data_IF_195670306860
#
_entry.id   IF_195670306860
#
_cell.length_a   1.000
_cell.length_b   1.000
_cell.length_c   1.000
_cell.angle_alpha   90.00
_cell.angle_beta   90.00
_cell.angle_gamma   90.00
#
_symmetry.space_group_name_H-M   'P 1'
#
loop_
_entity.id
_entity.type
_entity.pdbx_description
1 polymer ?
#
# COMPACT_ATOMS: atom_id res chain seq x y z
N UNK A 1 4.90 22.33 8.18
CA UNK A 1 4.65 21.21 7.49
C UNK A 1 4.35 21.68 6.00
N UNK A 2 4.74 21.30 4.84
CA UNK A 2 4.77 21.38 4.30
C UNK A 2 3.53 20.36 3.69
N UNK A 3 2.58 20.46 2.10
CA UNK A 3 2.04 19.38 1.37
C UNK A 3 2.38 19.80 0.00
N UNK A 4 2.30 18.70 -0.39
CA UNK A 4 2.48 18.56 -2.07
C UNK A 4 1.11 17.70 -2.14
N UNK A 5 0.43 18.15 -3.46
CA UNK A 5 -1.04 17.82 -3.98
C UNK A 5 -1.13 18.06 -5.21
N UNK A 6 -1.66 17.13 -6.25
CA UNK A 6 -1.85 17.04 -7.65
C UNK A 6 -3.34 16.81 -7.99
N UNK A 7 -3.78 17.98 -8.52
CA UNK A 7 -5.14 18.28 -8.06
C UNK A 7 -6.01 17.85 -9.51
N UNK A 8 -4.80 18.65 -10.87
CA UNK A 8 -5.08 18.55 -11.84
C UNK A 8 -5.73 17.19 -12.71
N UNK A 9 -6.60 16.99 -13.25
CA UNK A 9 -7.22 16.12 -13.87
C UNK A 9 -6.43 15.66 -15.20
N UNK A 10 -5.60 16.47 -16.05
CA UNK A 10 -4.54 15.89 -16.74
C UNK A 10 -3.32 15.48 -16.40
N UNK A 11 -2.86 15.97 -15.20
CA UNK A 11 -1.89 15.41 -14.58
C UNK A 11 -1.97 14.28 -13.96
N UNK A 12 -3.16 13.90 -13.83
CA UNK A 12 -3.45 12.70 -12.98
C UNK A 12 -3.58 11.57 -14.38
N UNK A 13 -4.27 11.99 -15.09
CA UNK A 13 -4.64 10.97 -16.15
C UNK A 13 -3.42 10.71 -17.05
N UNK A 14 -2.42 12.08 -17.22
CA UNK A 14 -0.67 11.35 -18.15
C UNK A 14 0.45 11.20 -17.17
N UNK A 15 0.07 11.27 -15.95
CA UNK A 15 1.27 10.72 -14.98
C UNK A 15 1.07 10.20 -13.69
N UNK A 16 0.14 10.14 -13.24
CA UNK A 16 0.00 9.64 -11.89
C UNK A 16 -0.63 8.13 -12.23
N UNK A 17 -1.85 8.22 -12.69
CA UNK A 17 -2.13 6.73 -13.32
C UNK A 17 -1.50 5.55 -14.24
N UNK A 18 -0.70 6.12 -15.05
CA UNK A 18 0.63 5.74 -15.70
C UNK A 18 1.59 5.13 -14.71
N UNK A 19 2.37 5.99 -13.76
CA UNK A 19 3.46 5.27 -12.79
C UNK A 19 2.35 4.32 -11.99
N UNK A 20 0.97 4.31 -11.24
CA UNK A 20 0.69 3.68 -10.48
C UNK A 20 -0.18 2.41 -11.02
N UNK A 21 -0.09 2.18 -12.43
CA UNK A 21 -0.37 0.87 -13.24
C UNK A 21 0.52 0.28 -13.86
N UNK A 22 1.61 0.62 -13.87
CA UNK A 22 2.98 0.44 -14.11
C UNK A 22 3.68 -0.38 -12.85
N UNK A 23 3.06 0.67 -11.59
CA UNK A 23 3.72 0.26 -10.22
C UNK A 23 2.82 -0.07 -9.33
N UNK A 24 2.31 -1.15 -8.85
CA UNK A 24 0.78 -1.54 -8.69
C UNK A 24 1.76 -0.83 -6.95
N UNK A 25 0.60 -0.72 -6.01
CA UNK A 25 1.14 -0.36 -4.85
C UNK A 25 0.73 -2.41 -3.72
N UNK A 26 1.97 -2.27 -2.59
CA UNK A 26 1.89 -3.53 -2.41
C UNK A 26 0.61 -3.83 -1.66
N UNK A 27 0.17 -2.91 -0.44
CA UNK A 27 -0.59 -2.79 0.36
C UNK A 27 -1.76 -2.20 -0.07
N UNK A 28 -3.10 -2.66 1.05
CA UNK A 28 -4.22 -1.80 0.80
C UNK A 28 -4.65 -0.58 0.41
N UNK A 29 -3.45 0.12 0.22
CA UNK A 29 -3.28 1.59 -0.19
C UNK A 29 -4.04 1.14 -1.98
N UNK A 30 -3.66 0.10 -2.13
CA UNK A 30 -4.04 0.25 -3.97
C UNK A 30 -5.47 0.14 -3.77
N UNK A 31 -6.28 -0.18 -2.92
CA UNK A 31 -7.58 -0.20 -3.02
C UNK A 31 -8.31 0.94 -3.40
N UNK A 32 -7.55 2.08 -2.47
CA UNK A 32 -7.95 3.52 -2.59
C UNK A 32 -7.52 4.21 -3.90
N UNK A 33 -6.18 3.20 -4.51
CA UNK A 33 -5.79 4.21 -5.91
C UNK A 33 -6.79 3.44 -6.79
N UNK A 34 -7.48 2.70 -6.79
CA UNK A 34 -8.52 1.54 -7.42
C UNK A 34 -9.49 2.53 -7.52
N UNK A 35 -9.73 2.51 -6.38
CA UNK A 35 -11.14 3.41 -6.05
C UNK A 35 -11.21 4.91 -6.73
N UNK A 36 -10.15 5.78 -6.58
CA UNK A 36 -9.86 6.88 -6.97
C UNK A 36 -9.67 7.02 -8.31
N UNK A 37 -9.03 6.01 -9.08
CA UNK A 37 -8.71 6.29 -10.52
C UNK A 37 -9.97 5.82 -11.23
N UNK A 38 -10.91 4.75 -10.63
CA UNK A 38 -12.62 4.84 -10.80
C UNK A 38 -13.12 6.00 -10.73
N UNK A 39 -13.13 6.99 -9.52
CA UNK A 39 -13.97 7.80 -9.55
C UNK A 39 -13.73 9.08 -10.55
N UNK A 40 -12.12 9.48 -11.16
CA UNK A 40 -11.58 9.87 -12.03
C UNK A 40 -12.51 8.97 -13.48
N UNK A 41 -12.22 8.07 -13.51
CA UNK A 41 -13.35 7.67 -15.02
C UNK A 41 -15.03 7.84 -14.91
N UNK A 42 -15.47 7.88 -13.69
CA UNK A 42 -17.01 8.18 -13.51
C UNK A 42 -16.78 10.30 -13.91
N UNK A 43 -15.62 10.80 -13.36
CA UNK A 43 -15.75 12.35 -13.57
C UNK A 43 -15.91 12.59 -14.83
N UNK A 44 -15.12 12.11 -15.87
CA UNK A 44 -14.43 12.55 -16.68
C UNK A 44 -15.91 11.82 -17.77
N UNK A 45 -16.90 11.17 -17.98
CA UNK A 45 -17.84 10.08 -18.60
C UNK A 45 -18.77 11.35 -19.27
N UNK A 46 -18.41 12.09 -20.26
CA UNK A 46 -19.64 13.10 -21.12
C UNK A 46 -20.95 12.51 -21.19
N UNK A 47 -20.85 10.88 -21.15
CA UNK A 47 -22.66 10.92 -21.33
C UNK A 47 -23.14 11.10 -19.82
N UNK A 48 -22.75 11.10 -18.87
CA UNK A 48 -22.84 11.00 -17.58
C UNK A 48 -23.54 12.46 -17.36
N UNK A 49 -24.90 12.89 -16.53
CA UNK A 49 -24.94 14.02 -15.88
C UNK A 49 -24.59 14.14 -14.50
N UNK A 50 -24.18 15.43 -14.13
CA UNK A 50 -23.88 15.69 -13.13
C UNK A 50 -24.49 15.50 -11.95
N UNK A 51 -26.05 14.13 -12.19
CA UNK A 51 -26.46 14.23 -11.00
C UNK A 51 -25.85 12.75 -10.83
N UNK A 52 -26.17 11.77 -12.35
CA UNK A 52 -25.52 10.76 -12.29
C UNK A 52 -24.31 10.16 -11.79
N UNK A 53 -23.06 11.62 -12.01
CA UNK A 53 -21.78 11.55 -12.04
C UNK A 53 -21.85 11.07 -10.21
N UNK A 54 -22.50 12.05 -9.93
CA UNK A 54 -22.87 12.79 -8.01
C UNK A 54 -22.95 10.77 -7.71
N UNK A 55 -24.26 10.25 -7.65
CA UNK A 55 -24.84 9.09 -7.19
C UNK A 55 -24.13 7.90 -7.69
N UNK A 56 -22.97 8.02 -8.44
CA UNK A 56 -22.26 6.61 -8.52
C UNK A 56 -20.74 7.04 -7.55
N UNK A 57 -20.26 8.24 -7.53
CA UNK A 57 -19.50 8.68 -6.59
C UNK A 57 -19.54 8.36 -5.35
N UNK A 58 -20.68 9.06 -4.57
CA UNK A 58 -21.42 8.62 -3.57
C UNK A 58 -21.40 6.86 -3.57
N UNK A 59 -21.79 6.10 -4.14
CA UNK A 59 -21.78 4.68 -4.31
C UNK A 59 -20.22 4.34 -3.71
N UNK A 60 -19.40 5.04 -4.51
CA UNK A 60 -17.88 4.59 -4.29
C UNK A 60 -17.51 4.75 -3.42
N UNK A 61 -17.70 5.93 -3.20
CA UNK A 61 -17.34 6.11 -1.64
C UNK A 61 -17.39 5.45 -0.20
N UNK A 62 -18.47 4.56 -0.45
CA UNK A 62 -18.91 3.55 0.92
C UNK A 62 -18.50 2.46 0.34
N UNK A 63 -17.80 1.89 -0.54
CA UNK A 63 -17.01 1.25 -0.64
C UNK A 63 -15.77 0.67 0.77
N UNK A 64 -15.24 -0.23 0.61
CA UNK A 64 -13.89 -0.45 1.69
C UNK A 64 -13.46 -1.83 1.60
N UNK A 65 -12.13 -1.70 1.57
CA UNK A 65 -11.41 -3.40 1.96
C UNK A 65 -12.03 -4.03 3.06
N UNK A 66 -11.96 -5.28 2.33
CA UNK A 66 -12.19 -6.28 3.51
C UNK A 66 -11.04 -6.27 4.08
N UNK A 67 -11.11 -7.12 5.08
CA UNK A 67 -10.49 -6.96 6.44
C UNK A 67 -8.50 -8.13 5.84
N UNK A 68 -9.61 -9.24 4.72
CA UNK A 68 -8.87 -10.54 3.91
C UNK A 68 -8.03 -9.53 2.59
N UNK A 69 -8.42 -8.42 2.51
CA UNK A 69 -8.08 -7.50 1.45
C UNK A 69 -6.35 -7.86 0.95
N UNK A 70 -5.70 -8.39 -0.04
CA UNK A 70 -4.52 -8.42 -0.76
C UNK A 70 -4.92 -7.50 -2.10
N UNK A 71 -3.41 -6.50 -2.03
CA UNK A 71 -2.94 -6.37 -3.09
C UNK A 71 -2.94 -6.67 -4.72
N UNK A 72 -3.32 -7.11 -5.54
CA UNK A 72 -3.39 -7.23 -7.14
C UNK A 72 -1.65 -7.25 -7.38
N UNK A 73 -1.12 -7.26 -6.42
CA UNK A 73 0.40 -6.62 -6.97
C UNK A 73 0.76 -8.11 -6.29
N UNK A 74 0.30 -9.08 -5.63
CA UNK A 74 0.64 -9.67 -5.00
C UNK A 74 0.35 -10.93 -6.15
N UNK A 75 -0.62 -11.20 -7.02
CA UNK A 75 -0.75 -12.16 -8.13
C UNK A 75 0.32 -13.10 -8.63
N UNK A 76 1.74 -12.50 -8.60
CA UNK A 76 3.05 -13.13 -9.36
C UNK A 76 3.42 -13.83 -8.13
N UNK A 77 2.63 -14.49 -7.04
CA UNK A 77 3.24 -15.32 -6.54
C UNK A 77 2.19 -16.09 -5.47
N UNK A 78 2.31 -17.31 -5.60
CA UNK A 78 1.24 -17.93 -4.90
C UNK A 78 1.76 -17.58 -2.84
N UNK A 79 -0.01 -17.49 -1.89
CA UNK A 79 0.28 -17.61 -0.86
C UNK A 79 -0.10 -18.90 0.24
N UNK A 80 0.42 -19.06 1.02
CA UNK A 80 1.62 -18.35 2.32
C UNK A 80 2.71 -17.54 1.16
N UNK A 81 3.12 -16.58 1.37
CA UNK A 81 4.90 -16.43 0.59
C UNK A 81 5.69 -17.36 1.29
N UNK A 82 6.26 -18.39 0.33
CA UNK A 82 7.15 -19.54 1.24
C UNK A 82 8.78 -19.30 1.55
N UNK A 83 9.05 -18.27 0.61
CA UNK A 83 10.70 -17.65 1.09
C UNK A 83 11.12 -16.39 0.75
N UNK A 84 12.30 -16.36 0.76
CA UNK A 84 12.63 -14.69 0.13
C UNK A 84 12.68 -14.58 -1.23
N UNK A 85 13.08 -15.89 -2.19
CA UNK A 85 13.28 -15.76 -3.67
C UNK A 85 11.29 -15.35 -3.60
N UNK A 86 10.31 -15.93 -3.39
CA UNK A 86 8.79 -15.75 -4.03
C UNK A 86 8.80 -14.29 -3.25
N UNK A 87 9.16 -13.95 -2.09
CA UNK A 87 8.47 -12.54 -1.48
C UNK A 87 9.80 -11.66 -2.34
N UNK A 88 10.86 -11.99 -3.42
CA UNK A 88 11.44 -10.85 -4.19
C UNK A 88 10.88 -10.91 -5.57
N UNK A 89 10.41 -11.28 -5.34
CA UNK A 89 9.27 -11.42 -7.06
C UNK A 89 8.35 -9.87 -7.15
N UNK A 90 7.69 -9.68 -5.69
CA UNK A 90 7.04 -8.44 -5.40
C UNK A 90 7.31 -7.34 -4.59
N UNK A 91 8.14 -7.62 -3.51
CA UNK A 91 8.50 -6.73 -2.78
C UNK A 91 10.14 -6.30 -3.23
N UNK A 92 10.24 -5.30 -4.31
CA UNK A 92 11.70 -5.08 -4.44
C UNK A 92 12.59 -4.27 -2.90
N UNK A 93 13.78 -4.52 -2.92
CA UNK A 93 14.36 -3.98 -2.20
C UNK A 93 14.12 -2.30 -2.01
N UNK A 94 14.10 -1.43 -3.86
CA UNK A 94 13.57 -0.23 -3.47
C UNK A 94 12.56 0.17 -2.34
N UNK A 95 11.50 -0.84 -3.26
CA UNK A 95 9.93 -0.66 -2.09
C UNK A 95 10.66 -0.62 -0.69
N UNK A 96 10.85 -1.42 0.00
CA UNK A 96 11.21 -1.86 0.70
C UNK A 96 12.02 -0.75 1.61
N UNK A 97 12.76 -0.23 1.22
CA UNK A 97 13.30 0.93 1.78
C UNK A 97 12.29 2.12 1.70
N UNK A 98 11.63 2.53 0.78
CA UNK A 98 10.54 3.30 0.97
C UNK A 98 9.66 3.28 1.88
N UNK A 99 9.53 2.06 2.19
CA UNK A 99 8.29 1.24 2.81
C UNK A 99 8.62 1.90 4.32
N UNK A 100 10.29 1.34 4.73
CA UNK A 100 10.52 1.80 5.76
C UNK A 100 10.61 3.07 6.60
N UNK A 101 10.75 4.25 5.32
CA UNK A 101 11.10 5.43 5.62
C UNK A 101 9.76 5.94 6.28
N UNK A 102 8.65 5.44 5.29
CA UNK A 102 7.20 5.99 5.80
C UNK A 102 6.80 5.24 7.11
N UNK A 103 6.85 4.36 7.04
CA UNK A 103 6.22 2.87 8.19
C UNK A 103 7.14 2.42 9.13
N UNK A 104 8.54 2.55 9.18
CA UNK A 104 9.33 1.87 9.87
C UNK A 104 9.71 2.67 10.87
N UNK A 105 10.17 2.12 12.07
CA UNK A 105 10.95 2.80 13.52
C UNK A 105 12.03 2.45 13.77
N UNK A 106 13.27 2.76 13.96
CA UNK A 106 14.25 2.76 14.66
C UNK A 106 14.05 3.07 15.90
N UNK A 107 14.39 2.41 17.17
CA UNK A 107 14.39 3.02 18.45
C UNK A 107 15.20 2.38 19.64
N UNK A 108 15.32 3.14 20.75
CA UNK A 108 15.50 2.89 21.91
C UNK A 108 15.04 2.36 22.71
N UNK A 109 14.78 1.50 22.83
CA UNK A 109 13.61 1.10 24.73
C UNK A 109 14.23 0.50 26.01
N UNK A 110 14.31 1.66 27.05
CA UNK A 110 14.81 0.57 28.53
C UNK A 110 13.94 -0.26 28.93
N UNK A 111 15.00 -1.72 28.65
CA UNK A 111 14.23 -2.98 29.12
C UNK A 111 13.87 -3.45 30.65
N UNK A 112 14.66 -2.50 31.44
CA UNK A 112 15.07 -2.21 33.12
C UNK A 112 15.67 -1.38 33.42
N UNK A 113 15.72 -1.05 34.67
CA UNK A 113 16.46 0.08 35.09
C UNK A 113 18.18 0.21 34.95
N UNK A 114 18.66 -1.04 34.50
CA UNK A 114 20.03 -0.73 34.21
C UNK A 114 20.74 -0.80 32.86
N UNK A 115 19.56 -1.63 31.79
CA UNK A 115 19.38 -1.99 30.52
C UNK A 115 18.53 -1.20 29.21
N UNK A 116 19.65 -0.30 28.17
CA UNK A 116 18.56 0.23 27.02
C UNK A 116 19.22 -0.47 26.12
N UNK A 117 18.06 -1.05 25.42
CA UNK A 117 18.27 -1.99 23.84
C UNK A 117 17.65 -1.13 22.78
N UNK A 118 18.34 -1.57 21.55
CA UNK A 118 17.80 -1.11 20.57
C UNK A 118 16.51 -1.72 19.87
N UNK A 119 15.93 -1.56 18.99
CA UNK A 119 14.92 -2.08 18.29
C UNK A 119 14.63 -1.84 16.55
N UNK A 120 14.02 -2.45 15.92
CA UNK A 120 13.23 -2.12 14.26
C UNK A 120 11.89 -2.52 14.55
N UNK A 121 11.00 -2.06 13.97
CA UNK A 121 9.86 -1.89 14.06
C UNK A 121 9.31 -1.60 12.45
N UNK A 122 8.00 -2.82 12.10
CA UNK A 122 6.80 -1.58 11.51
C UNK A 122 5.84 -2.34 11.62
N UNK A 123 5.04 -1.31 11.99
CA UNK A 123 3.42 -1.59 11.97
C UNK A 123 2.69 -1.61 11.46
N UNK A 124 1.71 -2.40 10.40
CA UNK A 124 0.95 -2.00 9.42
C UNK A 124 -0.69 -2.65 9.46
N UNK A 125 -1.71 -2.57 9.39
CA UNK A 125 -2.75 -2.86 9.36
C UNK A 125 -3.11 -3.36 8.31
N UNK A 126 -4.02 -4.84 8.26
CA UNK A 126 -4.81 -5.30 7.24
C UNK A 126 -3.81 -6.02 6.42
N UNK A 127 -2.34 -5.48 6.06
CA UNK A 127 -1.21 -5.78 5.22
C UNK A 127 -0.08 -7.27 5.95
N UNK A 128 -0.81 -8.40 6.81
CA UNK A 128 0.02 -8.96 7.27
C UNK A 128 1.21 -9.90 6.10
N UNK A 129 0.55 -9.78 4.78
CA UNK A 129 1.23 -10.74 3.89
C UNK A 129 2.44 -9.49 3.42
N UNK A 130 1.83 -8.49 3.57
CA UNK A 130 3.58 -7.59 3.48
C UNK A 130 4.57 -7.62 4.42
N UNK A 131 4.07 -8.08 5.62
CA UNK A 131 4.77 -7.87 6.72
C UNK A 131 5.36 -9.56 6.98
N UNK A 132 4.83 -10.45 6.23
CA UNK A 132 5.26 -11.70 5.86
C UNK A 132 6.36 -11.98 4.62
N UNK A 133 6.11 -10.88 3.72
CA UNK A 133 7.13 -10.88 2.70
C UNK A 133 8.82 -10.19 3.09
N UNK A 134 8.28 -8.88 3.85
CA UNK A 134 9.00 -8.56 4.33
C UNK A 134 10.42 -9.54 5.60
N UNK A 135 9.75 -10.22 5.83
CA UNK A 135 10.39 -11.44 6.96
C UNK A 135 11.15 -11.93 6.52
N UNK A 136 10.48 -12.52 5.38
CA UNK A 136 11.86 -13.57 4.44
C UNK A 136 12.69 -12.68 3.91
N UNK A 137 12.44 -11.78 3.07
CA UNK A 137 13.64 -11.01 2.83
C UNK A 137 14.29 -10.47 3.50
N UNK A 138 14.07 -10.25 4.71
CA UNK A 138 14.89 -9.50 5.83
C UNK A 138 15.76 -11.18 6.46
N UNK A 139 15.31 -12.38 5.74
CA UNK A 139 15.91 -13.11 6.86
C UNK A 139 15.61 -13.46 8.14
N UNK A 140 14.38 -13.19 8.59
CA UNK A 140 14.23 -13.16 10.03
C UNK A 140 13.44 -14.23 10.37
N UNK A 141 13.63 -14.74 11.46
CA UNK A 141 12.68 -15.74 12.42
C UNK A 141 11.87 -15.62 12.94
N UNK A 142 11.38 -14.01 13.29
CA UNK A 142 10.07 -13.62 14.35
C UNK A 142 9.14 -13.51 14.00
N UNK A 143 8.20 -14.07 14.35
CA UNK A 143 7.18 -13.94 13.80
C UNK A 143 6.25 -12.93 13.96
N UNK A 144 5.57 -12.56 12.30
CA UNK A 144 4.53 -11.15 12.53
C UNK A 144 3.18 -11.48 13.77
N UNK A 145 3.29 -10.30 14.27
CA UNK A 145 2.46 -10.72 15.08
C UNK A 145 1.10 -9.87 14.84
#
# INVERSE_FOLDING_TARGET
>A
MGSFRIRDRKQLANIIFPIFDQYPLLTTKYFNYAKFKSAYAILEDKKLTKSQRNAQIETLLLTKPDESYISPATNKITLPIADANEASKVISKSWLIGFVEAEGSFYLVTKDANRIVHGFGITQKLDRVVLEGIRHILHISTKVV
#
